data_IF_434690153584
#
_entry.id   IF_434690153584
#
_cell.length_a   1.000
_cell.length_b   1.000
_cell.length_c   1.000
_cell.angle_alpha   90.00
_cell.angle_beta   90.00
_cell.angle_gamma   90.00
#
_symmetry.space_group_name_H-M   'P 1'
#
loop_
_entity.id
_entity.type
_entity.pdbx_description
1 polymer ?
#
# COMPACT_ATOMS: atom_id res chain seq x y z
N UNK A 1 7.77 31.34 -7.61
CA UNK A 1 7.04 30.72 -8.06
C UNK A 1 7.08 29.04 -7.52
N UNK A 2 6.78 28.55 -6.35
CA UNK A 2 7.25 27.32 -6.06
C UNK A 2 5.81 26.85 -4.94
N UNK A 3 5.78 27.86 -3.90
CA UNK A 3 4.74 27.67 -2.78
C UNK A 3 3.40 27.24 -3.34
N UNK A 4 2.85 27.71 -4.49
CA UNK A 4 1.56 27.59 -4.54
C UNK A 4 0.81 26.13 -4.92
N UNK A 5 1.82 25.48 -5.94
CA UNK A 5 1.39 24.16 -6.27
C UNK A 5 1.61 22.79 -5.00
N UNK A 6 2.33 23.31 -3.71
CA UNK A 6 2.12 22.53 -2.83
C UNK A 6 0.81 22.73 -1.88
N UNK A 7 0.43 24.10 -1.71
CA UNK A 7 -0.68 23.81 -1.18
C UNK A 7 -2.04 23.81 -1.89
N UNK A 8 -2.36 23.50 -3.28
CA UNK A 8 -2.69 22.74 -4.51
C UNK A 8 -2.78 21.33 -3.91
N UNK A 9 -2.16 20.92 -3.46
CA UNK A 9 -1.90 19.08 -3.42
C UNK A 9 -2.53 18.98 -1.85
N UNK A 10 -2.21 19.84 -1.14
CA UNK A 10 -2.48 19.34 0.47
C UNK A 10 -4.42 19.52 0.40
N UNK A 11 -4.24 20.39 -0.54
CA UNK A 11 -6.44 21.06 -0.54
C UNK A 11 -6.41 19.75 -0.79
N UNK A 12 -6.58 18.58 -1.81
CA UNK A 12 -7.30 17.90 -2.50
C UNK A 12 -7.61 16.86 -1.49
N UNK A 13 -9.08 16.52 -1.93
CA UNK A 13 -9.64 15.31 -1.07
C UNK A 13 -9.42 14.06 -1.25
N UNK A 14 -8.87 14.15 -2.54
CA UNK A 14 -8.60 12.69 -2.87
C UNK A 14 -6.45 12.71 -2.77
N UNK A 15 -6.07 11.68 -2.39
CA UNK A 15 -4.47 11.84 -2.09
C UNK A 15 -3.86 11.99 -3.31
N UNK A 16 -3.28 12.47 -3.98
CA UNK A 16 -2.60 12.59 -5.00
C UNK A 16 -1.35 12.02 -5.47
N UNK A 17 -1.14 10.81 -5.73
CA UNK A 17 -0.60 9.69 -5.22
C UNK A 17 0.26 9.84 -6.94
N UNK A 18 1.59 10.30 -6.52
CA UNK A 18 2.45 10.03 -7.56
C UNK A 18 3.21 8.50 -7.43
N UNK A 19 2.82 8.10 -8.96
CA UNK A 19 3.38 6.79 -9.18
C UNK A 19 4.60 7.45 -9.84
N UNK A 20 5.58 7.03 -9.21
CA UNK A 20 7.14 7.06 -10.59
C UNK A 20 6.91 5.78 -11.15
N UNK A 21 6.55 6.09 -12.97
CA UNK A 21 6.28 4.86 -13.35
C UNK A 21 7.43 4.30 -13.38
N UNK A 22 8.87 4.65 -13.32
CA UNK A 22 10.27 3.99 -13.29
C UNK A 22 10.21 3.00 -12.42
N UNK A 23 9.44 3.29 -11.56
CA UNK A 23 9.46 1.88 -10.27
C UNK A 23 8.57 0.68 -11.17
N UNK A 24 8.09 0.79 -11.92
CA UNK A 24 7.40 -0.58 -12.91
C UNK A 24 8.52 -1.50 -12.68
N UNK A 25 9.34 -1.59 -13.33
CA UNK A 25 10.26 -2.33 -13.38
C UNK A 25 10.85 -3.16 -12.56
N UNK A 26 10.52 -2.89 -11.51
CA UNK A 26 10.95 -3.48 -10.09
C UNK A 26 9.69 -4.12 -9.43
N UNK A 27 8.40 -4.14 -10.54
CA UNK A 27 6.97 -4.89 -9.80
C UNK A 27 6.79 -6.54 -9.53
N UNK A 28 8.53 -7.07 -10.01
CA UNK A 28 8.32 -8.53 -10.35
C UNK A 28 9.68 -8.72 -9.66
N UNK A 29 10.38 -8.01 -8.44
CA UNK A 29 11.57 -8.07 -8.38
C UNK A 29 11.51 -8.39 -6.83
N UNK A 30 11.97 -9.55 -6.19
CA UNK A 30 12.22 -9.42 -4.78
C UNK A 30 13.21 -8.75 -4.38
N UNK A 31 13.45 -7.55 -3.80
CA UNK A 31 14.55 -6.66 -3.27
C UNK A 31 15.30 -6.91 -2.37
N UNK A 32 14.34 -7.63 -1.23
CA UNK A 32 14.63 -7.47 0.00
C UNK A 32 14.12 -9.01 0.68
N UNK A 33 15.05 -10.51 -0.05
CA UNK A 33 14.40 -12.02 0.00
C UNK A 33 14.65 -12.14 1.76
N UNK A 34 15.40 -11.44 2.16
CA UNK A 34 15.52 -12.12 3.97
C UNK A 34 14.14 -11.41 4.51
N UNK A 35 14.42 -9.75 4.06
CA UNK A 35 13.04 -9.28 4.77
C UNK A 35 11.74 -9.65 5.04
N UNK A 36 11.42 -10.38 3.49
CA UNK A 36 10.34 -10.64 2.55
C UNK A 36 9.92 -12.17 3.76
N UNK A 37 10.74 -13.03 3.90
CA UNK A 37 11.04 -14.67 4.01
C UNK A 37 10.43 -14.08 5.60
N UNK A 38 11.02 -12.99 6.24
CA UNK A 38 10.63 -12.96 7.80
C UNK A 38 9.35 -12.47 8.33
N UNK A 39 9.30 -11.43 7.29
CA UNK A 39 7.71 -10.93 6.95
C UNK A 39 6.98 -12.53 7.37
N UNK A 40 6.82 -12.94 6.30
CA UNK A 40 5.69 -13.90 6.31
C UNK A 40 5.97 -14.94 7.08
N UNK A 41 7.12 -14.98 8.02
CA UNK A 41 7.38 -16.52 9.34
C UNK A 41 6.27 -15.56 10.30
N UNK A 42 6.55 -13.86 10.35
CA UNK A 42 5.94 -13.26 11.69
C UNK A 42 4.51 -13.42 11.45
N UNK A 43 3.85 -13.64 9.83
CA UNK A 43 2.39 -13.02 9.31
C UNK A 43 1.62 -14.75 10.13
N UNK A 44 2.76 -15.36 9.47
CA UNK A 44 2.11 -17.42 9.96
C UNK A 44 2.14 -17.11 11.30
N UNK A 45 3.17 -17.13 12.35
CA UNK A 45 2.99 -17.25 13.26
C UNK A 45 2.23 -16.15 14.56
N UNK A 46 1.62 -14.69 14.16
CA UNK A 46 0.74 -13.76 14.78
C UNK A 46 -0.40 -13.44 14.05
N UNK A 47 -0.79 -13.64 13.18
CA UNK A 47 -1.64 -13.64 12.14
C UNK A 47 -1.32 -12.13 11.71
N UNK A 48 -2.59 -11.79 11.41
CA UNK A 48 -2.60 -10.19 10.56
C UNK A 48 -3.74 -9.75 11.57
N UNK A 49 -3.90 -8.14 12.01
CA UNK A 49 -5.10 -7.71 12.40
C UNK A 49 -5.98 -7.70 12.07
N UNK A 50 -6.80 -7.65 13.55
CA UNK A 50 -8.74 -8.10 13.24
C UNK A 50 -9.38 -7.40 11.99
N UNK A 51 -8.75 -5.76 12.03
CA UNK A 51 -9.42 -4.90 11.24
C UNK A 51 -9.13 -5.49 9.51
N UNK A 52 -7.68 -6.23 9.42
CA UNK A 52 -7.61 -6.47 8.11
C UNK A 52 -8.49 -7.56 7.14
N UNK A 53 -8.89 -8.43 8.56
CA UNK A 53 -10.25 -10.07 7.82
C UNK A 53 -10.99 -9.12 8.14
N UNK A 54 -12.10 -8.32 9.02
CA UNK A 54 -13.39 -7.13 8.79
C UNK A 54 -13.29 -6.18 7.43
N UNK A 55 -12.13 -5.96 7.00
CA UNK A 55 -11.51 -5.03 5.51
C UNK A 55 -11.85 -5.75 4.21
N UNK A 56 -11.30 -7.18 4.31
CA UNK A 56 -11.46 -8.32 3.43
C UNK A 56 -13.17 -8.87 3.36
N UNK A 57 -13.56 -9.08 4.54
CA UNK A 57 -14.96 -9.10 4.69
C UNK A 57 -15.91 -8.66 3.93
N UNK A 58 -15.87 -7.09 4.21
CA UNK A 58 -16.47 -6.15 3.80
C UNK A 58 -16.82 -6.12 2.09
N UNK A 59 -15.26 -5.90 1.40
CA UNK A 59 -14.34 -5.91 -0.14
C UNK A 59 -15.65 -7.11 -0.42
N UNK A 60 -15.50 -8.36 0.24
CA UNK A 60 -16.23 -9.86 -0.74
C UNK A 60 -17.71 -9.73 -0.32
N UNK A 61 -18.11 -8.60 0.12
CA UNK A 61 -19.61 -8.59 0.09
C UNK A 61 -20.68 -7.32 -1.04
N UNK A 62 -19.21 -6.11 -0.99
CA UNK A 62 -19.52 -5.08 -1.78
C UNK A 62 -19.58 -5.65 -3.20
N UNK A 63 -18.29 -6.81 -3.71
CA UNK A 63 -18.43 -7.73 -4.75
C UNK A 63 -19.56 -8.48 -5.38
N UNK A 64 -20.60 -8.58 -4.21
CA UNK A 64 -21.65 -9.58 -4.60
C UNK A 64 -22.30 -8.88 -5.32
#
# INVERSE_FOLDING_TARGET
MKSDKIQELNKSKTPIVAFDKELEKLQNVVLFPEKLEMANQFIKKYGLPKEYYEQIARQKEEKK
#
